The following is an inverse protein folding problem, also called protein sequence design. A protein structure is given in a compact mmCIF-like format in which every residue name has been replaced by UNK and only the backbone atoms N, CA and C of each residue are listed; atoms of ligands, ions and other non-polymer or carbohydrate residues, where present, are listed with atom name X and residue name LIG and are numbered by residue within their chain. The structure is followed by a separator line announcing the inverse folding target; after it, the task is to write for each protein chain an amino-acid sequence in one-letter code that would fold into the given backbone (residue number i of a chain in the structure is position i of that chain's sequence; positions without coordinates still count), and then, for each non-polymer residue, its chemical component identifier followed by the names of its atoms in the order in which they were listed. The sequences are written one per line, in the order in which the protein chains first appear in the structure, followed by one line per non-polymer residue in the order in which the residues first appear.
data_IF_846582008812
#
_entry.id   IF_846582008812
#
_cell.length_a   1.000
_cell.length_b   1.000
_cell.length_c   1.000
_cell.angle_alpha   90.00
_cell.angle_beta   90.00
_cell.angle_gamma   90.00
#
_symmetry.space_group_name_H-M   'P 1'
#
loop_
_entity.id
_entity.type
_entity.pdbx_description
1 polymer ?
#
# COMPACT_ATOMS: atom_id res chain seq x y z
N UNK A 1 19.01 -1.39 4.64
CA UNK A 1 17.83 -2.30 5.24
C UNK A 1 16.57 -1.94 5.29
N UNK A 2 15.70 -1.76 4.39
CA UNK A 2 14.36 -0.94 4.43
C UNK A 2 13.37 -2.03 4.71
N UNK A 3 13.72 -3.19 4.92
CA UNK A 3 12.62 -4.20 4.70
C UNK A 3 11.97 -4.79 5.99
N UNK A 4 12.27 -4.67 7.04
CA UNK A 4 11.95 -5.33 8.24
C UNK A 4 11.29 -4.77 9.55
N UNK A 5 10.89 -3.74 9.26
CA UNK A 5 9.34 -2.58 10.06
C UNK A 5 8.30 -3.36 10.25
N UNK A 6 7.79 -4.75 9.87
CA UNK A 6 6.29 -5.46 9.80
C UNK A 6 5.98 -5.78 10.92
N UNK A 7 7.13 -6.58 11.87
CA UNK A 7 6.70 -7.41 13.10
C UNK A 7 7.64 -7.21 14.28
N UNK A 8 7.29 -6.38 15.27
CA UNK A 8 7.23 -6.60 16.86
C UNK A 8 6.76 -5.68 17.88
N UNK A 9 5.99 -5.60 18.44
CA UNK A 9 5.61 -5.20 20.18
C UNK A 9 6.03 -3.85 20.06
N UNK A 10 4.52 -3.48 20.79
CA UNK A 10 4.76 -2.31 22.02
C UNK A 10 5.10 -0.72 21.63
N UNK A 11 3.81 0.16 22.54
CA UNK A 11 3.20 0.24 23.78
C UNK A 11 2.09 1.30 23.18
N UNK A 12 1.00 1.19 23.14
CA UNK A 12 0.10 2.22 23.61
C UNK A 12 0.64 3.83 23.12
N UNK A 13 0.15 4.31 22.42
CA UNK A 13 0.56 5.67 21.89
C UNK A 13 -1.09 6.45 21.57
N UNK A 14 -1.86 6.93 22.09
CA UNK A 14 -3.13 7.36 21.72
C UNK A 14 -3.32 8.58 20.46
N UNK A 15 -3.52 8.30 19.64
CA UNK A 15 -3.58 9.21 18.17
C UNK A 15 -4.50 10.43 18.82
N UNK A 16 -3.67 11.55 18.77
CA UNK A 16 -4.39 12.91 18.51
C UNK A 16 -5.31 13.39 17.14
N UNK A 17 -6.93 13.63 17.34
CA UNK A 17 -7.59 13.05 16.18
C UNK A 17 -7.23 14.18 15.24
N UNK A 18 -7.12 14.37 14.01
CA UNK A 18 -6.95 15.17 12.60
C UNK A 18 -7.23 14.39 11.58
N UNK A 19 -8.03 14.67 10.67
CA UNK A 19 -8.58 13.99 9.60
C UNK A 19 -8.29 13.16 8.86
N UNK A 20 -8.19 12.03 9.26
CA UNK A 20 -8.29 10.55 8.73
C UNK A 20 -9.35 10.62 7.23
N UNK A 21 -8.83 9.99 6.71
CA UNK A 21 -9.92 9.66 5.11
C UNK A 21 -11.33 9.03 5.69
N UNK A 22 -12.30 9.95 5.25
CA UNK A 22 -13.64 9.67 5.78
C UNK A 22 -13.82 8.52 4.71
N UNK A 23 -13.76 7.60 3.84
CA UNK A 23 -14.19 6.62 3.66
C UNK A 23 -14.32 5.44 4.58
N UNK A 24 -15.66 4.90 4.32
CA UNK A 24 -16.08 3.99 5.55
C UNK A 24 -16.81 3.24 3.63
N UNK A 25 -16.26 2.06 3.29
CA UNK A 25 -16.77 0.96 2.44
C UNK A 25 -18.82 0.75 2.90
N UNK A 26 -18.94 1.03 2.01
CA UNK A 26 -20.70 0.20 2.06
C UNK A 26 -20.76 -1.73 1.74
N UNK A 27 -21.51 -2.22 2.15
CA UNK A 27 -21.61 -3.47 1.95
C UNK A 27 -21.52 -3.93 0.56
N UNK A 28 -21.86 -2.90 -0.33
CA UNK A 28 -21.58 -3.32 -2.14
C UNK A 28 -19.89 -3.39 -2.10
N UNK A 29 -19.62 -1.82 -1.57
CA UNK A 29 -17.88 -1.88 -1.63
C UNK A 29 -17.24 -2.63 -1.55
N UNK A 30 -17.87 -3.55 0.60
CA UNK A 30 -16.78 -4.56 0.84
C UNK A 30 -17.36 -5.45 -0.15
N UNK A 31 -18.11 -6.25 -0.59
CA UNK A 31 -18.40 -7.19 -1.46
C UNK A 31 -17.27 -7.21 -2.68
N UNK A 32 -17.14 -5.96 -3.59
CA UNK A 32 -16.45 -6.03 -4.47
C UNK A 32 -14.82 -5.97 -4.00
N UNK A 33 -14.26 -5.46 -3.18
CA UNK A 33 -13.36 -5.74 -2.47
C UNK A 33 -12.80 -7.10 -2.03
N UNK A 34 -13.65 -7.44 -1.22
CA UNK A 34 -13.08 -8.95 -0.70
C UNK A 34 -13.47 -9.73 -2.53
N UNK A 35 -14.48 -9.65 -2.94
CA UNK A 35 -14.59 -10.65 -4.33
C UNK A 35 -13.78 -10.52 -5.08
N UNK A 36 -12.71 -9.47 -4.88
CA UNK A 36 -11.57 -9.21 -6.39
C UNK A 36 -10.32 -9.29 -5.95
N UNK A 37 -10.20 -9.31 -4.66
CA UNK A 37 -9.10 -9.67 -3.67
C UNK A 37 -8.69 -11.82 -3.97
N UNK A 38 -7.21 -12.03 -4.18
CA UNK A 38 -7.20 -13.21 -4.10
C UNK A 38 -6.39 -13.76 -2.39
N UNK A 39 -6.74 -14.98 -2.44
CA UNK A 39 -6.29 -15.63 -1.04
C UNK A 39 -4.76 -16.34 -1.53
N UNK A 40 -4.73 -16.43 -3.15
CA UNK A 40 -3.24 -17.02 -3.52
C UNK A 40 -2.00 -16.37 -3.85
N UNK A 41 -1.60 -16.96 -2.88
CA UNK A 41 -0.02 -16.17 -2.24
C UNK A 41 0.74 -15.67 -3.62
N UNK A 42 0.87 -16.37 -4.44
CA UNK A 42 1.71 -16.26 -5.94
C UNK A 42 1.06 -15.28 -6.49
N UNK A 43 -0.27 -15.49 -6.48
CA UNK A 43 -0.59 -14.27 -7.36
C UNK A 43 -1.01 -12.63 -6.50
N UNK A 44 -0.89 -12.89 -5.37
CA UNK A 44 -0.57 -12.02 -4.06
C UNK A 44 0.80 -10.95 -4.92
N UNK A 45 1.61 -12.17 -4.59
CA UNK A 45 3.38 -11.90 -4.29
C UNK A 45 3.20 -11.21 -6.21
N UNK A 46 2.67 -11.46 -7.17
CA UNK A 46 2.62 -11.08 -8.62
C UNK A 46 1.98 -9.17 -8.61
N UNK A 47 1.16 -9.50 -8.26
CA UNK A 47 0.41 -7.93 -7.74
C UNK A 47 1.61 -7.57 -6.80
N UNK A 48 1.88 -7.56 -5.95
CA UNK A 48 2.50 -6.60 -5.19
C UNK A 48 3.61 -6.26 -6.03
N UNK A 49 4.61 -7.44 -6.97
CA UNK A 49 5.84 -7.13 -7.41
C UNK A 49 4.87 -6.59 -8.68
N UNK A 50 4.23 -5.97 -9.70
CA UNK A 50 3.67 -5.88 -10.64
C UNK A 50 3.76 -4.06 -10.19
N UNK A 51 2.72 -3.93 -8.88
CA UNK A 51 2.67 -2.49 -8.25
C UNK A 51 4.53 -1.73 -8.05
N UNK A 52 5.31 -2.60 -7.55
CA UNK A 52 6.39 -1.82 -7.30
C UNK A 52 7.44 -2.16 -9.01
N UNK A 53 6.86 -2.55 -10.03
CA UNK A 53 7.42 -2.49 -11.17
C UNK A 53 6.83 -1.08 -11.65
N UNK A 54 5.74 -1.11 -12.06
CA UNK A 54 4.92 0.66 -12.05
C UNK A 54 5.81 1.43 -11.24
N UNK A 55 5.90 1.89 -10.21
CA UNK A 55 6.29 2.48 -9.30
C UNK A 55 7.99 3.04 -9.93
N UNK A 56 8.89 1.56 -9.92
CA UNK A 56 9.82 2.30 -10.16
C UNK A 56 10.83 2.70 -11.51
N UNK A 57 9.40 2.25 -12.65
CA UNK A 57 9.98 2.64 -13.99
C UNK A 57 9.59 4.27 -13.99
N UNK A 58 8.17 4.18 -13.51
CA UNK A 58 7.85 5.52 -13.57
C UNK A 58 8.13 6.22 -12.73
N UNK A 59 9.01 5.99 -11.63
CA UNK A 59 9.61 7.39 -10.44
C UNK A 59 10.91 7.06 -10.22
N UNK A 60 11.96 6.89 -10.78
CA UNK A 60 13.33 6.95 -10.61
C UNK A 60 13.74 7.06 -9.00
N UNK A 61 12.98 8.70 -8.69
CA UNK A 61 13.91 8.61 -7.21
C UNK A 61 12.88 7.58 -5.91
N UNK A 62 12.23 7.09 -6.06
CA UNK A 62 11.34 6.33 -5.11
C UNK A 62 12.81 4.88 -5.28
N UNK A 63 12.50 4.34 -7.03
CA UNK A 63 13.60 3.27 -6.59
C UNK A 63 14.85 3.40 -6.04
N UNK A 64 15.52 4.26 -6.25
CA UNK A 64 16.71 4.81 -5.27
C UNK A 64 16.60 4.68 -4.08
N UNK A 65 15.45 4.59 -3.48
CA UNK A 65 15.28 4.53 -2.00
C UNK A 65 15.38 3.20 -1.91
N UNK A 66 15.89 2.34 -2.40
CA UNK A 66 15.99 0.82 -2.04
C UNK A 66 17.17 0.64 -3.08
N UNK A 67 18.63 0.87 -2.05
CA UNK A 67 20.04 0.45 -2.30
C UNK A 67 20.19 -0.98 -2.76
N UNK A 68 19.26 -1.86 -2.12
CA UNK A 68 19.59 -3.51 -2.36
C UNK A 68 18.83 -4.03 -3.42
N UNK A 69 17.80 -3.62 -4.20
CA UNK A 69 17.17 -3.19 -5.65
C UNK A 69 17.84 -2.65 -6.32
N UNK A 70 18.69 -1.29 -6.45
CA UNK A 70 19.62 -0.50 -7.38
C UNK A 70 21.02 -1.64 -7.47
N UNK A 71 21.45 -2.32 -6.80
CA UNK A 71 22.28 -3.28 -6.36
C UNK A 71 22.53 -4.40 -7.51
N UNK A 72 21.22 -4.91 -7.91
CA UNK A 72 21.10 -5.87 -9.00
C UNK A 72 20.94 -5.01 -10.75
N UNK A 73 21.28 -3.51 -10.66
CA UNK A 73 21.46 -3.32 -12.12
C UNK A 73 20.14 -3.72 -12.86
N UNK A 74 20.05 -3.66 -14.20
CA UNK A 74 19.10 -4.27 -14.41
C UNK A 74 18.54 -5.42 -14.74
N UNK A 75 19.09 -6.67 -13.72
CA UNK A 75 18.26 -7.72 -13.27
C UNK A 75 17.83 -7.89 -12.25
N UNK A 76 17.34 -6.25 -11.57
CA UNK A 76 16.46 -6.17 -10.35
C UNK A 76 15.04 -6.42 -10.46
N UNK A 77 14.41 -7.07 -11.55
CA UNK A 77 13.42 -7.31 -11.28
C UNK A 77 13.36 -8.44 -11.05
N UNK A 78 14.30 -9.69 -11.52
CA UNK A 78 14.24 -11.11 -10.68
C UNK A 78 14.69 -11.62 -9.43
N UNK A 79 14.91 -10.06 -8.50
CA UNK A 79 15.98 -10.23 -7.12
C UNK A 79 15.16 -10.63 -6.12
N UNK A 80 15.74 -11.04 -5.21
CA UNK A 80 14.89 -11.39 -3.70
C UNK A 80 14.41 -10.48 -3.35
N UNK A 81 15.27 -9.27 -3.05
CA UNK A 81 15.04 -7.49 -2.79
C UNK A 81 13.29 -7.55 -2.89
N UNK A 82 13.24 -7.12 -4.37
CA UNK A 82 12.29 -6.58 -4.97
C UNK A 82 10.63 -8.01 -4.60
N UNK A 83 11.29 -9.04 -4.88
CA UNK A 83 9.86 -10.27 -4.67
C UNK A 83 9.28 -10.07 -2.99
N UNK A 84 10.39 -9.62 -2.20
CA UNK A 84 10.11 -9.41 -0.69
C UNK A 84 9.47 -8.66 -0.92
N UNK A 85 9.69 -7.48 -0.85
CA UNK A 85 8.90 -5.30 -1.11
C UNK A 85 7.43 -6.16 -1.50
N UNK A 86 7.61 -6.65 -2.71
CA UNK A 86 5.89 -6.87 -3.24
C UNK A 86 5.14 -7.64 -2.16
N UNK A 87 5.79 -8.91 -1.36
CA UNK A 87 5.65 -9.99 -0.40
C UNK A 87 4.69 -8.88 0.47
N UNK A 88 5.90 -8.42 1.29
CA UNK A 88 5.09 -7.72 2.61
C UNK A 88 3.82 -6.74 2.06
N UNK A 89 4.13 -5.67 1.22
CA UNK A 89 3.03 -5.21 0.23
C UNK A 89 1.39 -6.18 0.41
N UNK A 90 1.73 -6.74 -0.49
CA UNK A 90 0.48 -7.48 -0.54
C UNK A 90 -0.19 -8.01 0.73
N UNK A 91 0.59 -8.55 1.64
CA UNK A 91 0.26 -9.12 2.96
C UNK A 91 -0.29 -8.08 3.84
N UNK A 92 0.31 -6.77 3.61
CA UNK A 92 -0.11 -5.60 4.20
C UNK A 92 -1.37 -5.26 4.13
N UNK A 93 -1.61 -5.29 2.62
CA UNK A 93 -3.23 -4.94 1.76
C UNK A 93 -3.78 -6.59 2.36
N UNK A 94 -3.53 -7.23 2.34
CA UNK A 94 -4.46 -8.64 2.55
C UNK A 94 -5.08 -8.50 4.39
N UNK A 95 -4.15 -7.89 5.41
CA UNK A 95 -4.75 -7.57 7.23
C UNK A 95 -5.48 -6.55 6.81
N UNK A 96 -5.59 -5.18 5.65
CA UNK A 96 -6.51 -4.53 5.40
C UNK A 96 -7.79 -4.46 4.89
N UNK A 97 -8.04 -5.45 3.88
CA UNK A 97 -8.83 -5.90 3.60
C UNK A 97 -9.61 -6.87 4.32
N UNK A 98 -9.13 -7.84 5.28
CA UNK A 98 -9.56 -8.60 6.66
C UNK A 98 -10.54 -7.71 7.15
N UNK A 99 -9.96 -6.49 7.40
CA UNK A 99 -10.49 -5.59 8.62
C UNK A 99 -11.79 -4.56 8.00
N UNK A 100 -11.43 -4.30 7.01
CA UNK A 100 -11.92 -3.26 6.38
C UNK A 100 -13.22 -2.50 6.56
N UNK A 101 -13.74 -3.30 6.96
CA UNK A 101 -15.39 -3.43 7.08
C UNK A 101 -15.48 -2.71 8.74
N UNK A 102 -14.20 -2.63 9.02
CA UNK A 102 -13.95 -1.61 10.90
C UNK A 102 -13.16 -1.24 10.42
N UNK A 103 -12.82 0.28 9.23
CA UNK A 103 -12.01 0.95 9.77
C UNK A 103 -11.25 1.98 10.57
N UNK A 104 -11.79 1.71 11.81
CA UNK A 104 -11.34 1.89 13.26
C UNK A 104 -10.44 1.66 13.77
N UNK A 105 -10.37 0.12 13.52
CA UNK A 105 -9.37 -1.01 13.43
C UNK A 105 -7.92 -0.69 12.37
N UNK A 106 -8.46 -0.46 11.41
CA UNK A 106 -7.38 -0.42 9.91
C UNK A 106 -6.71 1.22 10.16
N UNK A 107 -7.37 2.21 10.30
CA UNK A 107 -6.58 3.52 10.60
C UNK A 107 -5.66 3.59 11.50
N UNK A 108 -5.11 3.07 12.62
CA UNK A 108 -4.38 3.01 13.63
C UNK A 108 -3.61 2.19 12.96
N UNK A 109 -3.73 0.62 12.04
CA UNK A 109 -2.62 -0.21 11.82
C UNK A 109 -1.66 0.59 10.74
N UNK A 110 -2.50 1.54 9.83
CA UNK A 110 -1.89 2.30 8.67
C UNK A 110 -1.07 3.37 9.16
N UNK A 111 -1.44 4.25 10.27
CA UNK A 111 -0.99 5.06 10.78
C UNK A 111 0.45 4.41 11.34
N UNK A 112 0.45 3.72 12.08
CA UNK A 112 1.70 3.40 12.48
C UNK A 112 2.79 2.81 11.50
N UNK A 113 1.73 2.05 10.45
CA UNK A 113 2.86 1.93 9.27
C UNK A 113 3.87 3.21 8.51
N UNK A 114 2.98 4.49 8.26
CA UNK A 114 3.40 5.96 8.00
C UNK A 114 4.15 6.23 9.17
N UNK A 115 3.72 6.41 10.08
CA UNK A 115 5.13 6.39 11.37
C UNK A 115 6.71 6.15 11.38
N UNK A 116 6.10 4.55 11.13
CA UNK A 116 7.63 3.75 11.36
C UNK A 116 8.61 4.37 9.98
N UNK A 117 7.66 4.84 8.90
CA UNK A 117 8.57 5.18 7.51
C UNK A 117 9.38 6.62 8.14
N UNK A 118 9.11 7.10 8.50
CA UNK A 118 9.62 8.76 9.16
C UNK A 118 11.32 8.29 9.44
N UNK A 119 11.82 7.45 10.08
CA UNK A 119 13.00 6.62 10.05
C UNK A 119 13.85 7.01 8.19
N UNK A 120 13.22 6.92 7.17
CA UNK A 120 13.67 6.88 5.84
C UNK A 120 13.56 8.44 5.87
N UNK A 121 13.06 9.69 6.48
CA UNK A 121 13.06 11.08 5.83
C UNK A 121 14.51 11.76 5.56
N UNK A 122 15.74 10.89 6.33
CA UNK A 122 16.76 11.32 6.61
C UNK A 122 18.00 10.99 5.32
N UNK A 123 17.39 10.39 4.73
CA UNK A 123 17.31 9.02 3.61
C UNK A 123 16.36 9.55 2.18
N UNK A 124 16.18 10.74 2.01
CA UNK A 124 15.65 11.59 0.92
C UNK A 124 13.71 10.92 1.00
N UNK A 125 13.57 10.12 1.85
CA UNK A 125 11.88 9.40 1.69
C UNK A 125 11.39 10.97 1.80
N UNK A 126 10.49 11.43 0.91
CA UNK A 126 9.54 12.08 1.17
C UNK A 126 7.88 11.55 0.91
N UNK A 127 6.83 12.46 1.74
CA UNK A 127 5.42 11.96 1.47
C UNK A 127 4.80 11.95 0.16
N UNK A 128 5.48 12.48 -0.94
CA UNK A 128 4.85 12.82 -2.13
C UNK A 128 4.77 11.47 -2.81
N UNK A 129 5.61 10.98 -2.19
CA UNK A 129 6.28 9.20 -3.04
C UNK A 129 5.02 8.45 -2.79
N UNK A 130 4.40 8.52 -1.99
CA UNK A 130 3.29 7.24 -1.63
C UNK A 130 1.95 7.78 -2.79
N UNK A 131 2.35 8.82 -3.89
CA UNK A 131 1.26 9.29 -4.16
C UNK A 131 1.60 8.11 -5.52
N UNK A 132 2.54 7.87 -5.89
CA UNK A 132 3.01 6.79 -7.03
C UNK A 132 2.45 5.49 -6.60
N UNK A 133 2.40 5.42 -5.02
CA UNK A 133 1.79 3.73 -4.88
C UNK A 133 0.42 4.04 -4.99
N UNK A 134 -0.75 5.50 -4.83
CA UNK A 134 -2.08 5.31 -4.89
C UNK A 134 -2.45 4.08 -6.35
N UNK A 135 -1.54 5.56 -7.19
CA UNK A 135 -1.59 5.69 -8.61
C UNK A 135 -1.37 3.72 -9.11
N UNK A 136 -0.38 3.18 -8.66
CA UNK A 136 -0.36 1.93 -9.02
C UNK A 136 -1.00 0.88 -8.81
N UNK A 137 -1.21 1.21 -7.27
CA UNK A 137 -2.37 0.35 -6.57
C UNK A 137 -3.61 0.05 -7.57
N UNK A 138 -4.03 1.33 -8.28
CA UNK A 138 -5.36 1.86 -8.62
C UNK A 138 -5.18 0.81 -10.40
N UNK A 139 -4.09 1.10 -10.93
CA UNK A 139 -3.74 0.35 -12.15
C UNK A 139 -3.40 -0.99 -12.20
N UNK A 140 -3.05 -1.45 -11.52
CA UNK A 140 -2.89 -2.68 -11.20
C UNK A 140 -3.93 -3.45 -10.99
N UNK A 141 -4.85 -3.13 -9.88
CA UNK A 141 -6.03 -3.55 -9.43
C UNK A 141 -7.27 -3.45 -10.75
N UNK A 142 -7.17 -2.24 -11.85
CA UNK A 142 -8.05 -2.04 -12.71
C UNK A 142 -7.43 -3.18 -13.82
N UNK A 143 -6.37 -3.49 -14.00
CA UNK A 143 -5.91 -4.54 -15.02
C UNK A 143 -6.09 -5.62 -14.40
N UNK A 144 -6.08 -6.30 -13.40
CA UNK A 144 -6.37 -7.48 -12.92
C UNK A 144 -8.27 -8.02 -12.94
N UNK A 145 -9.05 -6.37 -12.72
CA UNK A 145 -10.36 -6.86 -12.85
C UNK A 145 -11.02 -6.78 -14.38
N UNK A 146 -10.05 -6.39 -15.38
CA UNK A 146 -10.22 -5.85 -16.92
C UNK A 146 -10.64 -7.25 -17.17
N UNK A 147 -9.13 -8.12 -16.80
CA UNK A 147 -8.99 -9.65 -17.25
C UNK A 147 -9.74 -10.58 -16.48
N UNK A 148 -10.15 -10.51 -15.28
CA UNK A 148 -10.43 -11.62 -14.10
C UNK A 148 -12.13 -11.79 -14.29
N UNK A 149 -13.11 -10.13 -14.75
CA UNK A 149 -14.17 -10.27 -14.24
C UNK A 149 -14.95 -10.18 -15.65
N UNK A 150 -16.60 -10.47 -15.81
CA UNK A 150 -16.97 -10.84 -16.99
C UNK A 150 -17.88 -9.81 -17.07
N UNK A 151 -18.83 -8.93 -16.72
CA UNK A 151 -19.88 -8.38 -16.34
C UNK A 151 -19.48 -6.79 -15.84
N UNK A 152 -19.93 -5.85 -16.90
CA UNK A 152 -19.14 -4.71 -17.11
C UNK A 152 -19.23 -3.69 -16.87
N UNK A 153 -20.91 -3.68 -16.00
CA UNK A 153 -21.20 -2.62 -14.67
C UNK A 153 -20.79 -2.85 -13.40
N UNK A 154 -20.13 -4.07 -13.06
CA UNK A 154 -19.56 -4.75 -11.68
C UNK A 154 -17.75 -4.41 -12.04
N UNK A 155 -17.37 -4.67 -13.16
CA UNK A 155 -15.82 -4.01 -13.41
C UNK A 155 -15.68 -2.66 -12.83
N UNK A 156 -16.37 -1.84 -13.82
CA UNK A 156 -16.06 -0.33 -13.33
C UNK A 156 -16.27 0.07 -11.86
N UNK A 157 -17.64 -0.72 -11.14
CA UNK A 157 -17.78 -0.55 -9.80
C UNK A 157 -16.83 -0.69 -9.21
N UNK A 158 -16.09 -1.95 -9.25
CA UNK A 158 -14.71 -2.66 -8.42
C UNK A 158 -13.81 -1.82 -8.96
N UNK A 159 -13.59 -1.36 -10.06
CA UNK A 159 -12.67 -0.11 -10.24
C UNK A 159 -12.34 0.93 -9.30
N UNK A 160 -13.83 1.89 -9.06
CA UNK A 160 -13.87 2.66 -8.69
C UNK A 160 -13.97 2.14 -7.15
N UNK A 161 -14.36 1.62 -6.57
CA UNK A 161 -13.88 1.55 -5.23
C UNK A 161 -12.79 1.10 -4.99
N UNK A 162 -11.53 0.37 -5.95
CA UNK A 162 -9.93 -0.09 -5.92
C UNK A 162 -9.61 1.19 -5.71
N UNK A 163 -9.84 2.18 -6.12
CA UNK A 163 -9.36 3.62 -6.50
C UNK A 163 -9.40 4.55 -4.99
N UNK A 164 -10.84 4.10 -4.61
CA UNK A 164 -11.19 5.40 -3.54
C UNK A 164 -10.27 4.11 -2.15
N UNK A 165 -10.19 2.65 -2.05
CA UNK A 165 -9.48 2.10 -1.24
C UNK A 165 -7.95 2.52 -1.53
N UNK A 166 -7.54 2.55 -2.91
CA UNK A 166 -5.83 3.10 -2.74
C UNK A 166 -5.49 4.21 -1.84
N UNK A 167 -6.92 5.32 -2.49
CA UNK A 167 -6.46 6.45 -1.63
C UNK A 167 -6.41 7.04 0.28
N UNK A 168 -7.93 5.49 0.40
CA UNK A 168 -7.81 5.52 1.70
C UNK A 168 -6.97 5.47 2.71
N UNK A 169 -6.20 4.40 2.18
CA UNK A 169 -4.72 3.43 2.70
C UNK A 169 -3.62 4.30 3.08
N UNK A 170 -3.49 4.86 1.81
CA UNK A 170 -1.64 6.16 1.52
C UNK A 170 -2.36 7.03 2.28
N UNK A 171 -3.69 7.86 1.99
CA UNK A 171 -3.87 8.77 3.31
C UNK A 171 -3.88 8.36 4.94
N UNK A 172 -3.85 7.41 5.17
CA UNK A 172 -3.88 7.10 6.42
C UNK A 172 -2.12 6.43 6.69
N UNK A 173 -1.48 6.52 5.89
CA UNK A 173 0.05 5.99 5.42
C UNK A 173 0.23 7.63 5.84
N UNK A 174 0.42 8.45 5.14
CA UNK A 174 0.51 9.72 4.98
C UNK A 174 0.42 10.89 6.30
N UNK A 175 -1.02 10.81 6.91
CA UNK A 175 -0.89 10.64 8.31
C UNK A 175 -0.15 10.58 9.22
N UNK A 176 0.00 9.29 9.54
CA UNK A 176 0.88 8.44 10.73
C UNK A 176 2.45 9.31 10.40
N UNK A 177 2.96 9.28 9.35
CA UNK A 177 4.09 10.29 8.48
C UNK A 177 4.01 11.58 9.09
N UNK A 178 3.65 12.35 8.68
CA UNK A 178 3.43 13.68 8.71
C UNK A 178 3.46 13.81 9.98
N UNK A 179 2.37 13.81 10.97
CA UNK A 179 2.33 13.80 12.42
C UNK A 179 3.47 13.30 13.15
N UNK A 180 4.09 12.45 12.76
CA UNK A 180 5.18 11.49 13.94
C UNK A 180 6.19 12.53 13.18
N UNK A 181 6.81 12.79 11.95
CA UNK A 181 8.10 13.55 11.61
C UNK A 181 7.64 15.35 12.01
N UNK A 182 6.85 15.71 12.48
CA UNK A 182 6.23 17.10 12.79
C UNK A 182 6.88 17.04 14.64
N UNK A 183 7.04 16.19 15.07
CA UNK A 183 7.23 16.07 16.46
C UNK A 183 9.04 15.81 16.34
N UNK A 184 8.93 14.82 15.41
CA UNK A 184 10.75 14.89 15.13
C UNK A 184 11.72 15.56 14.96
N UNK A 185 11.07 16.55 14.72
CA UNK A 185 11.98 17.78 14.13
C UNK A 185 12.31 18.88 15.45
#
# INVERSE_FOLDING_TARGET
MLANILCCGSPDLKPKKKKTSSWQPNEYELMLIKGTWSDDTDDLNNLGMDIYYYIFENNQHVKALFPKIHHHGEGWRDSKDVKMQGYLFATTLSKVIENIENTDLVKPFLYKIGARHVAYAKRGFRPQFWDSFTDAMALCMTNRILTSMNYKVQKNDAIATWKKFSVFVINNLKEGFDSTNAIAK
#
